data_IF_221385399364
#
_entry.id   IF_221385399364
#
_cell.length_a   1.000
_cell.length_b   1.000
_cell.length_c   1.000
_cell.angle_alpha   90.00
_cell.angle_beta   90.00
_cell.angle_gamma   90.00
#
_symmetry.space_group_name_H-M   'P 1'
#
loop_
_entity.id
_entity.type
_entity.pdbx_description
1 polymer ?
#
# COMPACT_ATOMS: atom_id res chain seq x y z
N UNK A 1 56.11 -27.00 -19.02
CA UNK A 1 56.09 -28.09 -18.22
C UNK A 1 54.83 -28.45 -17.63
N UNK A 2 54.15 -29.62 -18.16
CA UNK A 2 53.07 -30.62 -17.45
C UNK A 2 51.76 -29.57 -17.46
N UNK A 3 50.78 -29.59 -18.18
CA UNK A 3 49.85 -30.64 -18.27
C UNK A 3 48.88 -30.98 -16.93
N UNK A 4 47.41 -30.70 -16.95
CA UNK A 4 46.06 -31.11 -16.54
C UNK A 4 45.10 -30.39 -16.55
N UNK A 5 44.82 -31.86 -17.67
CA UNK A 5 43.23 -31.97 -18.20
C UNK A 5 42.03 -32.39 -17.13
N UNK A 6 40.90 -32.32 -17.89
CA UNK A 6 40.01 -32.94 -17.55
C UNK A 6 38.89 -32.41 -16.33
N UNK A 7 37.53 -32.84 -16.15
CA UNK A 7 36.18 -32.29 -16.97
C UNK A 7 34.72 -32.21 -16.36
N UNK A 8 33.88 -31.61 -17.35
CA UNK A 8 32.77 -31.73 -16.97
C UNK A 8 32.09 -31.88 -15.57
N UNK A 9 31.17 -30.50 -15.52
CA UNK A 9 29.84 -30.31 -14.41
C UNK A 9 29.46 -29.64 -14.67
N UNK A 10 28.00 -30.14 -15.34
CA UNK A 10 26.68 -29.18 -16.03
C UNK A 10 26.08 -28.11 -14.39
N UNK A 11 26.24 -27.11 -14.48
CA UNK A 11 25.33 -26.31 -13.98
C UNK A 11 25.62 -24.78 -14.47
N UNK A 12 24.79 -24.07 -15.15
CA UNK A 12 24.53 -22.54 -15.64
C UNK A 12 24.32 -21.86 -14.14
N UNK A 13 25.57 -20.57 -13.94
CA UNK A 13 24.85 -19.64 -13.16
C UNK A 13 24.30 -18.87 -14.25
N UNK A 14 23.45 -18.31 -14.18
CA UNK A 14 22.60 -16.93 -14.79
C UNK A 14 23.36 -16.41 -13.63
N UNK A 15 23.87 -15.42 -14.19
CA UNK A 15 24.85 -14.83 -13.19
C UNK A 15 25.87 -14.37 -13.44
N UNK A 16 26.54 -14.57 -14.52
CA UNK A 16 27.60 -13.50 -15.63
C UNK A 16 27.95 -12.23 -14.70
N UNK A 17 28.89 -12.39 -14.01
CA UNK A 17 29.90 -11.36 -13.41
C UNK A 17 30.70 -10.87 -14.51
N UNK A 18 29.88 -9.63 -15.29
CA UNK A 18 30.70 -8.89 -16.39
C UNK A 18 30.96 -7.53 -16.13
N UNK A 19 31.56 -7.50 -14.79
CA UNK A 19 31.76 -5.95 -14.36
C UNK A 19 33.64 -5.99 -14.20
N UNK A 20 34.58 -7.15 -15.03
CA UNK A 20 35.76 -6.60 -15.18
C UNK A 20 36.66 -6.42 -16.48
N UNK A 21 36.56 -5.05 -16.82
CA UNK A 21 37.48 -5.21 -18.14
C UNK A 21 37.11 -4.28 -19.09
N UNK A 22 35.85 -4.11 -19.78
CA UNK A 22 35.55 -3.41 -20.56
C UNK A 22 35.24 -2.23 -20.28
N UNK A 23 36.07 -0.98 -20.96
CA UNK A 23 35.82 0.16 -21.14
C UNK A 23 34.13 1.19 -21.37
N UNK A 24 33.40 1.97 -20.22
CA UNK A 24 32.00 2.11 -20.66
C UNK A 24 31.69 2.82 -21.95
N UNK A 25 32.46 3.27 -23.01
CA UNK A 25 32.08 3.89 -24.15
C UNK A 25 32.23 2.04 -25.01
N UNK A 26 32.98 1.31 -24.82
CA UNK A 26 32.43 0.41 -25.53
C UNK A 26 31.20 -0.91 -25.72
N UNK A 27 31.04 -0.63 -24.14
CA UNK A 27 30.00 -1.27 -23.38
C UNK A 27 28.19 -0.05 -24.62
N UNK A 28 28.40 0.87 -24.32
CA UNK A 28 27.26 1.91 -24.74
C UNK A 28 27.80 0.96 -26.38
N UNK A 29 28.23 0.83 -27.02
CA UNK A 29 28.65 0.34 -28.59
C UNK A 29 27.78 -1.01 -28.77
N UNK A 30 27.98 -1.74 -27.61
CA UNK A 30 27.93 -3.45 -27.87
C UNK A 30 25.91 -3.47 -27.57
N UNK A 31 25.15 -2.25 -27.29
CA UNK A 31 24.12 -2.49 -26.96
C UNK A 31 23.59 -1.99 -25.44
N UNK A 32 24.66 -2.00 -24.70
CA UNK A 32 24.69 -1.41 -22.95
C UNK A 32 23.97 0.04 -23.00
N UNK A 33 23.38 0.04 -22.00
CA UNK A 33 22.45 1.86 -21.62
C UNK A 33 22.96 1.77 -20.14
N UNK A 34 22.16 3.17 -19.92
CA UNK A 34 22.63 3.92 -18.71
C UNK A 34 21.50 3.65 -18.10
N UNK A 35 20.97 2.96 -16.68
CA UNK A 35 20.66 3.33 -15.98
C UNK A 35 20.65 4.01 -14.37
N UNK A 36 19.88 5.07 -14.54
CA UNK A 36 20.17 6.05 -13.19
C UNK A 36 18.78 5.77 -12.83
N UNK A 37 18.90 5.37 -11.07
CA UNK A 37 17.82 5.88 -10.17
C UNK A 37 17.65 6.53 -9.14
N UNK A 38 16.97 7.42 -8.83
CA UNK A 38 16.49 8.41 -7.83
C UNK A 38 15.85 7.91 -6.74
N UNK A 39 16.05 7.02 -6.02
CA UNK A 39 15.00 6.35 -4.86
C UNK A 39 14.74 7.48 -3.48
N UNK A 40 13.96 7.25 -3.03
CA UNK A 40 13.59 8.45 -1.76
C UNK A 40 13.22 7.52 -0.94
N UNK A 41 13.57 7.15 0.19
CA UNK A 41 14.69 7.34 0.76
C UNK A 41 15.21 6.68 0.81
N UNK A 42 17.25 7.66 0.48
CA UNK A 42 18.24 6.99 0.14
C UNK A 42 18.39 5.38 0.87
N UNK A 43 18.58 5.77 1.89
CA UNK A 43 18.82 4.05 2.40
C UNK A 43 17.84 3.11 1.89
N UNK A 44 17.24 3.61 0.52
CA UNK A 44 16.16 1.91 0.13
C UNK A 44 17.60 1.23 -0.13
N UNK A 45 16.73 -0.31 -0.46
CA UNK A 45 17.64 -1.34 -1.26
C UNK A 45 16.81 -1.62 -2.02
N UNK A 46 18.24 -1.52 -3.33
CA UNK A 46 17.57 -1.54 -4.83
C UNK A 46 17.90 -2.83 -5.81
N UNK A 47 17.29 -3.77 -6.04
CA UNK A 47 17.32 -4.88 -6.97
C UNK A 47 16.89 -4.23 -8.44
N UNK A 48 17.89 -4.89 -9.39
CA UNK A 48 17.74 -4.78 -10.67
C UNK A 48 18.18 -6.21 -11.01
N UNK A 49 16.78 -6.95 -12.31
CA UNK A 49 17.14 -8.21 -12.60
C UNK A 49 17.30 -9.32 -11.39
N UNK A 50 17.02 -8.88 -9.91
CA UNK A 50 17.38 -10.30 -8.91
C UNK A 50 18.16 -9.61 -8.10
N UNK A 51 19.67 -8.91 -8.92
CA UNK A 51 20.74 -8.32 -8.36
C UNK A 51 20.69 -7.29 -7.51
N UNK A 52 21.23 -7.51 -6.08
CA UNK A 52 21.46 -6.07 -5.20
C UNK A 52 22.28 -5.07 -5.98
N UNK A 53 21.84 -3.95 -6.07
CA UNK A 53 22.30 -2.92 -6.74
C UNK A 53 22.83 -1.85 -5.79
N UNK A 54 23.99 -1.17 -5.19
CA UNK A 54 24.19 -0.81 -4.13
C UNK A 54 24.68 1.13 -4.75
N UNK A 55 25.53 1.55 -5.72
CA UNK A 55 25.45 2.82 -6.31
C UNK A 55 25.93 2.89 -7.53
N UNK A 56 24.70 3.69 -8.30
CA UNK A 56 24.19 3.73 -9.25
C UNK A 56 25.36 5.19 -9.54
N UNK A 57 25.09 5.60 -11.04
CA UNK A 57 24.65 4.98 -12.51
C UNK A 57 24.62 3.17 -12.83
N UNK A 58 23.82 2.81 -13.44
CA UNK A 58 24.29 1.12 -13.41
C UNK A 58 24.10 1.02 -14.86
N UNK A 59 25.23 0.05 -15.54
CA UNK A 59 25.14 -0.32 -16.83
C UNK A 59 24.32 -1.38 -16.79
N UNK A 60 23.47 -1.50 -17.46
CA UNK A 60 22.12 -2.68 -17.90
C UNK A 60 22.17 -2.74 -19.45
N UNK A 61 22.12 -4.28 -19.57
CA UNK A 61 21.78 -4.22 -21.12
C UNK A 61 20.16 -3.38 -21.78
N UNK A 62 20.28 -3.38 -23.01
CA UNK A 62 19.15 -2.61 -23.54
C UNK A 62 17.98 -3.67 -23.38
N UNK A 63 16.95 -3.28 -23.21
CA UNK A 63 15.60 -4.51 -22.83
C UNK A 63 14.89 -3.66 -21.52
N UNK A 64 13.97 -4.93 -21.17
CA UNK A 64 13.06 -4.89 -20.27
C UNK A 64 14.11 -5.34 -18.93
N UNK A 65 14.05 -4.87 -18.07
CA UNK A 65 14.74 -4.45 -16.64
C UNK A 65 13.68 -4.75 -15.26
N UNK A 66 13.62 -5.86 -14.38
CA UNK A 66 12.55 -5.63 -12.96
C UNK A 66 13.09 -4.76 -12.51
N UNK A 67 12.74 -3.39 -11.87
CA UNK A 67 13.46 -2.73 -10.75
C UNK A 67 11.96 -3.29 -9.51
N UNK A 68 12.92 -3.47 -8.23
CA UNK A 68 12.37 -3.63 -7.00
C UNK A 68 13.21 -2.32 -6.07
N UNK A 69 12.59 -1.74 -5.11
CA UNK A 69 13.07 -0.69 -4.54
C UNK A 69 12.35 -1.03 -2.75
N UNK A 70 13.04 -1.09 -2.10
CA UNK A 70 12.44 -1.86 -0.97
C UNK A 70 13.27 -0.79 0.37
N UNK A 71 12.39 -0.24 1.34
CA UNK A 71 12.83 0.08 2.42
C UNK A 71 12.18 -0.13 3.85
N UNK A 72 12.71 -0.22 5.49
CA UNK A 72 12.25 -0.27 6.19
C UNK A 72 11.03 0.59 6.56
N UNK A 73 9.86 -0.06 6.82
CA UNK A 73 8.65 0.76 6.98
C UNK A 73 7.91 1.50 5.76
N UNK A 74 7.91 1.13 4.63
CA UNK A 74 8.04 1.49 3.45
C UNK A 74 7.38 0.61 2.22
N UNK A 75 6.48 0.80 1.71
CA UNK A 75 6.11 -0.44 0.77
C UNK A 75 7.11 -0.43 -0.21
N UNK A 76 7.40 -1.82 -0.86
CA UNK A 76 7.97 -1.89 -1.60
C UNK A 76 7.47 -1.81 -2.84
N UNK A 77 8.18 -1.36 -3.67
CA UNK A 77 7.96 -0.50 -4.77
C UNK A 77 8.57 -1.97 -5.95
N UNK A 78 7.64 -2.07 -7.32
CA UNK A 78 8.32 -2.70 -8.48
C UNK A 78 7.60 -2.17 -9.57
N UNK A 79 8.49 -2.40 -10.72
CA UNK A 79 7.91 -2.29 -11.82
C UNK A 79 9.02 -2.55 -12.63
N UNK A 80 8.44 -3.24 -14.20
CA UNK A 80 9.31 -3.67 -15.38
C UNK A 80 9.62 -2.02 -16.11
N UNK A 81 10.76 -1.88 -16.18
CA UNK A 81 11.30 -0.77 -16.75
C UNK A 81 12.08 -1.09 -18.35
N UNK A 82 11.66 -0.51 -19.33
CA UNK A 82 12.43 -0.31 -20.26
C UNK A 82 13.15 0.55 -20.82
N UNK A 83 14.53 -0.05 -21.05
CA UNK A 83 15.78 0.68 -21.09
C UNK A 83 16.26 0.90 -22.45
N UNK A 84 16.38 2.09 -23.40
CA UNK A 84 17.00 1.37 -24.72
C UNK A 84 18.20 1.65 -24.82
N UNK A 85 18.45 1.02 -25.75
CA UNK A 85 19.86 0.94 -26.14
C UNK A 85 20.50 2.68 -26.68
N UNK A 86 22.39 2.38 -25.95
CA UNK A 86 23.21 3.25 -25.62
C UNK A 86 22.48 4.79 -25.47
N UNK A 87 21.42 4.88 -24.66
CA UNK A 87 20.76 5.97 -23.96
C UNK A 87 20.86 5.44 -22.46
N UNK A 88 20.71 6.85 -21.32
CA UNK A 88 20.82 7.37 -20.26
C UNK A 88 19.02 7.34 -19.88
N UNK A 89 18.52 6.26 -19.33
CA UNK A 89 17.18 6.34 -18.68
C UNK A 89 17.43 6.99 -17.39
N UNK A 90 16.41 7.89 -17.14
CA UNK A 90 16.31 8.35 -15.68
C UNK A 90 15.31 7.78 -15.24
N UNK A 91 14.82 7.24 -13.71
CA UNK A 91 13.98 7.01 -13.26
C UNK A 91 13.97 7.88 -11.74
N UNK A 92 12.44 8.11 -11.32
CA UNK A 92 12.56 8.90 -9.52
C UNK A 92 11.57 7.93 -9.17
N UNK A 93 11.96 7.05 -7.83
CA UNK A 93 11.12 6.10 -7.50
C UNK A 93 10.71 6.85 -5.80
N UNK A 94 10.07 7.14 -5.40
CA UNK A 94 9.81 7.61 -4.74
C UNK A 94 8.56 6.91 -3.53
N UNK A 95 9.31 5.87 -2.45
CA UNK A 95 8.87 4.51 -1.39
C UNK A 95 7.79 5.16 -0.86
N UNK A 96 6.36 4.78 -0.78
CA UNK A 96 5.36 5.33 0.20
C UNK A 96 5.37 4.68 1.21
N UNK A 97 5.34 5.51 1.94
CA UNK A 97 5.34 4.68 3.78
C UNK A 97 4.00 3.69 3.92
N UNK A 98 4.23 2.65 4.28
CA UNK A 98 3.43 1.46 5.07
C UNK A 98 2.64 2.08 6.33
N UNK A 99 1.35 1.58 5.97
CA UNK A 99 0.27 2.09 6.66
C UNK A 99 0.79 1.40 8.30
N UNK A 100 0.76 1.92 9.26
CA UNK A 100 1.00 1.15 10.63
C UNK A 100 -0.65 1.48 10.83
N UNK A 101 -0.63 -0.21 11.31
CA UNK A 101 -2.41 -0.19 11.90
C UNK A 101 -2.74 -0.37 13.23
N UNK A 102 -4.08 0.68 13.53
CA UNK A 102 -4.25 0.18 14.82
C UNK A 102 -5.42 -0.55 14.89
N UNK A 103 -6.05 -0.60 15.96
CA UNK A 103 -7.38 -1.00 16.35
C UNK A 103 -8.66 0.25 17.26
N UNK A 104 -10.30 0.26 16.58
CA UNK A 104 -10.82 0.95 16.78
C UNK A 104 -11.90 -0.09 17.55
N UNK A 105 -12.19 0.14 19.21
CA UNK A 105 -13.45 -0.72 20.04
C UNK A 105 -14.48 0.43 19.50
N UNK A 106 -15.59 -0.16 19.09
CA UNK A 106 -16.64 0.95 18.88
C UNK A 106 -18.09 0.30 19.72
N UNK A 107 -18.33 0.86 20.71
CA UNK A 107 -19.53 0.63 21.62
C UNK A 107 -20.67 1.37 21.38
N UNK A 108 -21.86 1.01 21.18
CA UNK A 108 -22.93 1.94 21.21
C UNK A 108 -24.12 1.58 21.99
N UNK A 109 -24.90 2.33 22.68
CA UNK A 109 -26.39 2.49 23.05
C UNK A 109 -27.43 2.72 21.97
N UNK A 110 -28.22 2.19 21.97
CA UNK A 110 -28.61 0.73 21.75
C UNK A 110 -27.68 0.31 21.15
N UNK A 111 -27.42 -0.86 21.60
CA UNK A 111 -26.45 -2.37 21.08
C UNK A 111 -27.19 -2.64 19.41
N UNK A 112 -26.11 -3.31 18.94
CA UNK A 112 -26.82 -3.61 17.15
C UNK A 112 -26.50 -2.67 16.20
N UNK A 113 -26.02 -1.54 16.64
CA UNK A 113 -26.27 -0.44 15.51
C UNK A 113 -25.10 -0.38 14.48
N UNK A 114 -25.88 -0.44 13.25
CA UNK A 114 -24.74 -0.64 11.79
C UNK A 114 -23.45 0.64 11.91
N UNK A 115 -22.58 -0.14 11.81
CA UNK A 115 -20.64 0.55 11.99
C UNK A 115 -20.40 0.50 10.69
N UNK A 116 -20.70 1.93 10.09
CA UNK A 116 -20.48 2.09 8.94
C UNK A 116 -18.72 3.25 9.09
N UNK A 117 -17.55 2.68 8.41
CA UNK A 117 -16.01 3.22 8.39
C UNK A 117 -15.76 4.21 6.70
N UNK A 118 -15.30 5.12 6.67
CA UNK A 118 -14.81 5.79 5.81
C UNK A 118 -15.71 4.83 4.45
N UNK A 119 -17.15 4.99 4.59
CA UNK A 119 -17.99 4.45 3.41
C UNK A 119 -18.05 3.09 3.40
N UNK A 120 -17.55 2.21 3.90
CA UNK A 120 -17.86 0.46 4.41
C UNK A 120 -18.37 0.47 5.31
N UNK A 121 -19.32 -0.48 4.91
CA UNK A 121 -19.68 -1.51 5.85
C UNK A 121 -19.08 -2.25 6.58
N UNK A 122 -18.86 -2.20 8.24
CA UNK A 122 -18.19 -2.74 8.56
C UNK A 122 -18.95 -3.75 9.86
N UNK A 123 -20.40 -3.58 9.66
CA UNK A 123 -21.42 -4.53 10.86
C UNK A 123 -22.02 -4.10 11.44
N UNK A 124 -22.08 -4.72 13.05
CA UNK A 124 -22.75 -4.02 13.99
C UNK A 124 -22.07 -3.92 15.06
N UNK A 125 -22.44 -3.06 16.21
CA UNK A 125 -21.87 -2.24 17.43
C UNK A 125 -22.30 -3.39 18.47
N UNK A 126 -21.97 -3.54 19.34
CA UNK A 126 -19.85 -3.77 19.54
C UNK A 126 -19.24 -4.02 18.82
N UNK A 127 -18.26 -3.75 17.85
CA UNK A 127 -16.86 -4.16 17.52
C UNK A 127 -16.21 -3.72 17.38
N UNK A 128 -14.76 -4.45 17.51
CA UNK A 128 -13.58 -3.85 16.90
C UNK A 128 -12.83 -4.31 15.54
N UNK A 129 -12.46 -3.24 15.17
CA UNK A 129 -12.12 -3.27 13.48
C UNK A 129 -10.60 -2.57 13.49
N UNK A 130 -10.23 -3.16 12.95
CA UNK A 130 -8.46 -3.15 12.52
C UNK A 130 -8.15 -2.09 11.45
N UNK A 131 -7.72 -1.01 11.59
CA UNK A 131 -7.53 0.36 10.72
C UNK A 131 -6.47 1.07 10.56
N UNK A 132 -6.26 1.62 9.37
CA UNK A 132 -4.80 2.34 9.51
C UNK A 132 -4.76 3.43 10.68
N UNK A 133 -3.58 3.67 11.42
CA UNK A 133 -3.20 4.41 11.82
C UNK A 133 -3.34 5.85 11.28
N UNK A 134 -4.16 7.16 11.76
CA UNK A 134 -5.07 8.16 10.94
C UNK A 134 -6.41 8.52 11.44
N UNK A 135 -6.93 9.30 11.16
CA UNK A 135 -8.81 9.55 10.82
C UNK A 135 -9.41 9.47 10.04
N UNK A 136 -10.31 8.81 10.48
CA UNK A 136 -10.89 8.25 9.92
C UNK A 136 -12.90 8.63 10.54
N UNK A 137 -13.82 8.38 9.55
CA UNK A 137 -14.71 8.74 9.36
C UNK A 137 -15.83 7.66 9.79
N UNK A 138 -16.74 8.18 10.99
CA UNK A 138 -17.65 6.79 11.62
C UNK A 138 -19.01 7.44 11.15
N UNK A 139 -19.94 6.43 10.49
CA UNK A 139 -21.27 6.64 10.50
C UNK A 139 -22.17 5.35 11.37
N UNK A 140 -22.55 5.81 12.46
CA UNK A 140 -23.39 4.67 13.69
C UNK A 140 -25.00 5.01 13.26
N UNK A 141 -25.46 3.85 12.48
CA UNK A 141 -27.10 3.98 12.66
C UNK A 141 -27.92 2.59 13.31
N UNK A 142 -28.58 3.10 14.12
CA UNK A 142 -29.72 2.19 14.28
C UNK A 142 -31.02 2.09 13.76
N UNK A 143 -32.00 1.20 14.16
CA UNK A 143 -33.28 1.44 13.74
C UNK A 143 -34.28 2.40 14.85
N UNK A 144 -34.81 3.81 14.40
CA UNK A 144 -35.42 4.58 15.49
C UNK A 144 -34.93 5.42 15.86
N UNK A 145 -33.56 5.18 15.32
CA UNK A 145 -32.58 6.49 15.96
C UNK A 145 -32.02 7.25 15.19
N UNK A 146 -31.29 8.52 15.50
CA UNK A 146 -30.81 9.56 15.03
C UNK A 146 -29.53 8.49 14.63
N UNK A 147 -29.17 8.63 13.02
CA UNK A 147 -27.71 8.45 12.82
C UNK A 147 -26.52 9.48 13.55
N UNK A 148 -25.66 8.49 13.81
CA UNK A 148 -24.61 9.69 14.43
C UNK A 148 -23.40 9.69 13.37
N UNK A 149 -23.02 10.68 13.52
CA UNK A 149 -21.11 10.60 12.84
C UNK A 149 -20.55 11.62 13.53
N UNK A 150 -18.94 10.72 13.47
CA UNK A 150 -17.99 11.08 14.03
C UNK A 150 -16.38 10.79 13.74
N UNK A 151 -15.71 11.63 13.54
CA UNK A 151 -14.37 11.69 13.26
C UNK A 151 -13.64 11.02 14.31
N UNK A 152 -12.99 9.99 14.18
CA UNK A 152 -12.06 9.46 15.32
C UNK A 152 -10.57 9.50 14.96
N UNK A 153 -9.21 9.39 15.38
CA UNK A 153 -8.19 9.10 14.85
C UNK A 153 -7.47 8.08 15.87
N UNK A 154 -7.56 7.16 15.22
CA UNK A 154 -6.73 5.86 15.49
C UNK A 154 -5.24 5.83 15.39
N UNK A 155 -5.15 5.42 16.79
CA UNK A 155 -3.32 5.05 17.33
C UNK A 155 -2.81 4.59 16.29
N UNK A 156 -1.44 4.71 16.41
CA UNK A 156 -0.51 3.28 15.87
C UNK A 156 -0.42 2.31 17.08
N UNK A 157 -0.51 0.77 16.56
CA UNK A 157 -0.45 0.23 16.80
C UNK A 157 -1.09 -0.18 18.77
N UNK A 158 -2.31 0.67 18.75
CA UNK A 158 -2.70 0.55 20.02
C UNK A 158 -4.36 0.89 19.52
N UNK A 159 -4.90 0.16 20.27
CA UNK A 159 -6.68 1.00 20.65
C UNK A 159 -7.05 1.84 21.17
N UNK A 160 -7.94 2.07 20.70
CA UNK A 160 -8.94 3.16 20.47
C UNK A 160 -10.33 2.55 20.75
N UNK A 161 -10.84 3.09 21.75
CA UNK A 161 -12.22 2.42 22.23
C UNK A 161 -13.16 3.95 22.94
N UNK A 162 -14.66 3.53 21.67
CA UNK A 162 -15.00 4.65 21.96
C UNK A 162 -16.39 4.23 22.21
N UNK A 163 -17.52 5.42 23.04
CA UNK A 163 -18.62 4.95 23.25
C UNK A 163 -19.85 6.00 22.95
N UNK A 164 -20.65 5.57 22.06
CA UNK A 164 -21.51 6.64 21.36
C UNK A 164 -22.81 5.97 21.80
N UNK A 165 -23.92 7.40 22.58
CA UNK A 165 -25.05 7.02 22.34
C UNK A 165 -25.73 7.84 21.36
N UNK A 166 -26.76 6.60 20.42
CA UNK A 166 -27.70 7.44 19.79
C UNK A 166 -29.18 7.99 20.52
N UNK A 167 -29.52 8.54 20.03
CA UNK A 167 -30.67 10.11 20.33
C UNK A 167 -31.81 8.86 19.64
N UNK A 168 -32.71 8.59 20.16
CA UNK A 168 -34.16 8.19 19.97
C UNK A 168 -34.57 9.25 19.05
N UNK A 169 -35.44 8.87 17.63
CA UNK A 169 -35.94 9.44 16.53
C UNK A 169 -37.75 9.99 17.77
N UNK A 170 -37.81 11.47 17.48
CA UNK A 170 -39.07 11.56 18.31
C UNK A 170 -40.24 11.67 16.40
N UNK A 171 -40.81 10.47 16.68
CA UNK A 171 -42.19 10.20 15.63
C UNK A 171 -42.66 11.23 15.87
N UNK A 172 -43.09 12.47 15.29
CA UNK A 172 -44.46 13.34 15.23
C UNK A 172 -45.27 12.26 14.99
N UNK A 173 -46.28 11.65 15.88
CA UNK A 173 -47.49 11.31 15.21
C UNK A 173 -48.26 12.63 14.61
N UNK A 174 -48.26 12.45 13.41
CA UNK A 174 -49.21 13.74 12.41
C UNK A 174 -50.43 12.71 13.18
N UNK A 175 -51.33 13.05 14.16
CA UNK A 175 -52.91 12.59 14.23
C UNK A 175 -54.01 12.31 13.32
N UNK A 176 -54.20 11.45 12.56
CA UNK A 176 -54.99 11.71 11.74
C UNK A 176 -56.10 11.98 11.39
N UNK A 177 -56.63 13.26 10.65
CA UNK A 177 -57.92 13.68 10.76
C UNK A 177 -58.80 13.10 10.50
N UNK A 178 -59.55 12.65 11.37
CA UNK A 178 -61.17 11.41 11.64
C UNK A 178 -61.61 12.58 11.44
N UNK A 179 -62.13 12.52 9.70
CA UNK A 179 -63.30 12.81 9.14
C UNK A 179 -64.25 11.91 9.58
N UNK A 180 -65.32 12.81 10.61
CA UNK A 180 -66.60 12.21 11.10
C UNK A 180 -67.56 12.67 9.91
N UNK A 181 -67.94 11.58 9.45
CA UNK A 181 -69.38 11.67 8.84
C UNK A 181 -70.57 11.62 9.38
N UNK A 182 -71.50 12.46 9.21
CA UNK A 182 -72.68 12.44 10.46
C UNK A 182 -73.50 11.75 8.96
N UNK A 183 -74.22 10.60 9.91
CA UNK A 183 -75.18 10.29 8.85
C UNK A 183 -76.40 10.42 8.92
N UNK A 184 -77.26 10.82 8.03
CA UNK A 184 -78.52 11.52 7.74
C UNK A 184 -79.68 10.13 8.05
#
# INVERSE_FOLDING_TARGET
>A
MAVGLALLGLGRPVGADIQADVPAREWLRRGGAVLVLDVVPKQARIEIDGDVKRDGPWLVTAGVHLVVASAPGRQTFREVLRVPAGRRTMRRIDLRAQPVMGHLDVRTTPRRARLIIDGRLRGETPRVVELAAGRHRLLVAALGYRSARRVVRVPRAATLTIRITLLAERRRFRRPRLAFLSPR
#
